data_IF_621353370966
#
_entry.id   IF_621353370966
#
_cell.length_a   1.000
_cell.length_b   1.000
_cell.length_c   1.000
_cell.angle_alpha   90.00
_cell.angle_beta   90.00
_cell.angle_gamma   90.00
#
_symmetry.space_group_name_H-M   'P 1'
#
loop_
_entity.id
_entity.type
_entity.pdbx_description
1 polymer ?
#
# COMPACT_ATOMS: atom_id res chain seq x y z
N UNK A 1 -0.08 14.88 7.07
CA UNK A 1 0.70 14.12 7.98
C UNK A 1 0.35 13.15 8.35
N UNK A 2 -1.26 12.34 8.03
CA UNK A 2 -1.61 11.30 7.99
C UNK A 2 -0.58 9.98 7.56
N UNK A 3 -0.17 10.22 5.88
CA UNK A 3 0.69 9.26 5.77
C UNK A 3 2.05 8.91 6.41
N UNK A 4 2.77 10.39 7.28
CA UNK A 4 3.90 10.13 8.14
C UNK A 4 3.18 9.46 9.68
N UNK A 5 2.42 9.64 10.13
CA UNK A 5 1.48 8.98 11.18
C UNK A 5 1.58 7.48 11.07
N UNK A 6 1.73 7.21 9.65
CA UNK A 6 1.05 5.80 9.21
C UNK A 6 2.66 4.87 8.93
N UNK A 7 3.76 5.61 8.89
CA UNK A 7 5.04 4.74 8.32
C UNK A 7 5.52 5.10 10.02
N UNK A 8 5.11 5.98 10.69
CA UNK A 8 6.15 6.00 12.34
C UNK A 8 5.46 4.69 12.98
N UNK A 9 4.25 4.32 13.01
CA UNK A 9 3.40 3.07 13.67
C UNK A 9 4.17 1.55 12.96
N UNK A 10 4.85 1.99 11.82
CA UNK A 10 5.64 0.65 10.91
C UNK A 10 7.19 0.56 11.69
N UNK A 11 7.73 1.63 12.34
CA UNK A 11 9.09 1.60 12.71
C UNK A 11 9.16 3.01 13.13
N UNK A 12 9.14 3.31 14.44
CA UNK A 12 9.06 4.48 15.50
C UNK A 12 10.83 5.19 15.93
N UNK A 13 11.68 4.08 16.18
CA UNK A 13 12.68 4.00 16.38
C UNK A 13 13.88 4.95 15.46
N UNK A 14 14.66 5.97 16.65
CA UNK A 14 15.28 7.20 15.75
C UNK A 14 16.10 6.62 14.68
N UNK A 15 16.87 5.79 14.78
CA UNK A 15 17.68 4.72 13.57
C UNK A 15 17.11 4.62 12.42
N UNK A 16 15.90 4.73 12.01
CA UNK A 16 15.12 4.51 10.94
C UNK A 16 14.07 5.88 10.62
N UNK A 17 14.98 6.91 10.51
CA UNK A 17 14.64 8.68 10.81
C UNK A 17 14.41 8.42 8.84
N UNK A 18 15.65 8.44 8.52
CA UNK A 18 15.43 8.29 6.78
C UNK A 18 14.60 7.28 6.22
N UNK A 19 14.36 6.66 6.91
CA UNK A 19 13.43 5.40 5.68
C UNK A 19 11.86 5.63 5.95
N UNK A 20 11.62 6.72 7.27
CA UNK A 20 10.76 7.15 7.58
C UNK A 20 10.23 8.32 6.65
N UNK A 21 11.12 9.03 6.37
CA UNK A 21 11.18 10.31 5.43
C UNK A 21 10.77 9.54 4.01
N UNK A 22 11.94 9.02 3.82
CA UNK A 22 11.34 8.17 2.16
C UNK A 22 10.43 7.58 2.14
N UNK A 23 9.63 7.23 2.78
CA UNK A 23 8.39 6.20 2.49
C UNK A 23 7.37 6.92 2.88
N UNK A 24 7.45 8.03 3.38
CA UNK A 24 6.33 8.88 3.77
C UNK A 24 6.04 10.00 2.25
N UNK A 25 6.97 10.57 1.91
CA UNK A 25 6.84 10.77 0.48
C UNK A 25 6.42 9.36 -1.08
N UNK A 26 7.00 8.61 -0.33
CA UNK A 26 6.10 7.45 -1.78
C UNK A 26 5.07 7.09 -1.26
N UNK A 27 4.41 7.01 0.04
CA UNK A 27 2.99 6.63 1.00
C UNK A 27 2.32 7.95 0.02
N UNK A 28 2.92 9.20 0.24
CA UNK A 28 1.91 10.33 -0.48
C UNK A 28 1.70 10.66 -2.11
N UNK A 29 2.77 10.27 -2.51
CA UNK A 29 3.04 9.81 -3.68
C UNK A 29 2.07 9.07 -4.51
N UNK A 30 2.13 7.72 -3.51
CA UNK A 30 1.37 6.53 -3.73
C UNK A 30 -0.19 6.88 -3.96
N UNK A 31 -0.45 7.58 -2.98
CA UNK A 31 -2.12 8.29 -2.85
C UNK A 31 -2.32 8.95 -3.85
N UNK A 32 -1.44 10.02 -4.58
CA UNK A 32 -1.93 11.01 -5.34
C UNK A 32 -1.91 10.01 -6.76
N UNK A 33 -1.44 8.84 -7.24
CA UNK A 33 -1.55 7.94 -7.96
C UNK A 33 -2.94 7.36 -7.71
N UNK A 34 -3.10 6.83 -6.56
CA UNK A 34 -4.24 5.78 -6.42
C UNK A 34 -5.49 7.05 -6.86
N UNK A 35 -5.28 8.34 -6.21
CA UNK A 35 -6.32 9.38 -6.55
C UNK A 35 -6.71 9.39 -8.01
N UNK A 36 -5.53 9.56 -9.07
CA UNK A 36 -5.53 9.26 -10.28
C UNK A 36 -5.64 8.26 -11.23
N UNK A 37 -5.78 7.60 -10.57
CA UNK A 37 -6.86 5.74 -11.27
C UNK A 37 -8.23 5.86 -10.76
N UNK A 38 -8.38 6.19 -9.62
CA UNK A 38 -9.87 5.79 -8.80
C UNK A 38 -11.17 6.82 -9.78
N UNK A 39 -10.64 8.30 -9.89
CA UNK A 39 -11.41 9.53 -9.93
C UNK A 39 -11.56 10.77 -10.92
N UNK A 40 -10.17 10.79 -10.92
CA UNK A 40 -9.50 11.00 -12.43
C UNK A 40 -9.23 11.14 -13.43
N UNK A 41 -8.42 10.04 -13.53
CA UNK A 41 -7.74 9.72 -15.35
C UNK A 41 -8.73 9.10 -16.05
N UNK A 42 -8.51 9.64 -17.71
CA UNK A 42 -9.32 8.80 -18.40
C UNK A 42 -8.49 7.46 -18.29
N UNK A 43 -9.25 6.74 -19.37
CA UNK A 43 -8.71 4.95 -19.27
C UNK A 43 -7.57 5.18 -20.09
N UNK A 44 -7.47 5.88 -21.19
CA UNK A 44 -6.77 6.13 -22.24
C UNK A 44 -5.34 7.00 -21.68
N UNK A 45 -5.50 8.00 -20.54
CA UNK A 45 -4.46 8.68 -19.95
C UNK A 45 -3.51 7.84 -19.17
N UNK A 46 -5.01 6.78 -17.91
CA UNK A 46 -4.06 5.78 -17.27
C UNK A 46 -3.44 4.90 -17.71
N UNK A 47 -3.46 4.38 -19.21
CA UNK A 47 -2.82 3.66 -19.90
C UNK A 47 -1.13 4.07 -20.41
N UNK A 48 -1.52 5.36 -20.62
CA UNK A 48 0.17 6.27 -21.06
C UNK A 48 0.92 6.61 -19.39
N UNK A 49 -0.06 6.45 -18.38
CA UNK A 49 0.99 6.81 -17.50
C UNK A 49 1.42 5.48 -16.47
N UNK A 50 0.96 4.59 -16.81
CA UNK A 50 0.98 2.98 -16.58
C UNK A 50 2.41 2.44 -17.58
N UNK A 51 2.46 3.11 -18.58
CA UNK A 51 3.83 3.12 -19.67
C UNK A 51 5.01 4.07 -19.28
N UNK A 52 4.30 4.87 -18.82
CA UNK A 52 5.78 5.73 -18.51
C UNK A 52 5.91 5.40 -17.17
N UNK A 53 5.26 5.02 -15.86
CA UNK A 53 6.13 4.27 -14.72
C UNK A 53 6.61 2.76 -15.27
N UNK A 54 6.27 2.13 -16.27
CA UNK A 54 6.97 0.76 -16.64
C UNK A 54 8.18 0.80 -16.98
N UNK A 55 8.11 1.94 -17.93
CA UNK A 55 9.81 2.12 -18.88
C UNK A 55 11.02 3.30 -17.93
N UNK A 56 9.80 3.83 -16.53
CA UNK A 56 10.74 4.65 -15.52
C UNK A 56 11.60 5.70 -16.24
N UNK A 57 11.24 6.32 -17.79
CA UNK A 57 12.44 7.52 -18.56
C UNK A 57 11.81 8.44 -17.87
N UNK A 58 12.62 9.77 -17.88
CA UNK A 58 12.44 11.26 -18.15
C UNK A 58 11.72 11.32 -19.29
N UNK A 59 12.08 11.01 -20.65
CA UNK A 59 11.76 11.31 -21.87
C UNK A 59 9.87 10.77 -21.88
N UNK A 60 9.28 9.99 -21.28
CA UNK A 60 7.70 9.35 -21.63
C UNK A 60 6.84 10.84 -20.64
N UNK A 61 7.70 11.87 -19.92
CA UNK A 61 7.12 12.61 -19.34
C UNK A 61 5.89 13.11 -20.66
N UNK A 62 6.80 13.85 -21.81
CA UNK A 62 6.51 14.47 -23.05
C UNK A 62 5.14 13.99 -23.38
N UNK A 63 4.18 13.03 -22.96
CA UNK A 63 3.35 11.68 -23.57
C UNK A 63 2.05 12.15 -22.73
N UNK A 64 2.45 12.70 -21.29
CA UNK A 64 1.71 12.62 -20.55
C UNK A 64 0.79 14.01 -20.55
N UNK A 65 -0.14 14.00 -19.82
CA UNK A 65 -0.72 15.48 -19.66
C UNK A 65 -0.60 15.80 -18.27
N UNK A 66 -0.21 17.30 -18.28
CA UNK A 66 0.12 18.22 -17.52
C UNK A 66 0.58 17.74 -16.00
N UNK A 67 -0.92 17.14 -15.64
CA UNK A 67 -1.71 16.99 -14.29
C UNK A 67 -0.38 15.39 -13.93
N UNK A 68 -0.23 14.93 -14.99
CA UNK A 68 0.02 13.63 -14.55
C UNK A 68 1.58 13.76 -14.63
N UNK A 69 2.25 14.73 -15.30
CA UNK A 69 3.80 15.27 -16.04
C UNK A 69 3.64 15.38 -14.24
N UNK A 70 3.42 16.68 -13.53
CA UNK A 70 3.82 16.57 -12.01
C UNK A 70 4.28 15.79 -11.35
N UNK A 71 3.01 14.74 -10.83
CA UNK A 71 2.75 13.64 -10.22
C UNK A 71 4.53 12.85 -10.46
N UNK A 72 4.14 12.13 -11.78
CA UNK A 72 5.59 11.65 -12.21
C UNK A 72 6.59 12.14 -12.04
N UNK A 73 6.95 13.56 -12.32
CA UNK A 73 8.35 14.13 -12.20
C UNK A 73 8.72 13.87 -10.37
N UNK A 74 7.58 14.38 -10.12
CA UNK A 74 7.79 14.23 -8.51
C UNK A 74 8.14 12.95 -7.57
N UNK A 75 7.68 11.71 -8.52
CA UNK A 75 8.09 10.35 -8.38
C UNK A 75 9.44 10.32 -8.46
N UNK A 76 9.75 10.60 -9.96
CA UNK A 76 11.30 10.52 -10.41
C UNK A 76 12.64 10.87 -9.21
N UNK A 77 12.17 12.36 -8.82
CA UNK A 77 12.60 13.40 -7.96
C UNK A 77 13.11 12.21 -5.93
N UNK A 78 11.63 12.11 -6.14
CA UNK A 78 11.70 11.61 -4.94
C UNK A 78 13.01 10.10 -4.79
N UNK A 79 12.46 9.66 -5.73
CA UNK A 79 13.26 7.96 -6.21
C UNK A 79 15.05 8.58 -6.17
N UNK A 80 15.25 9.69 -6.78
CA UNK A 80 16.62 9.85 -7.06
C UNK A 80 16.68 10.49 -6.00
N UNK A 81 16.25 10.85 -5.21
CA UNK A 81 17.11 11.73 -3.52
C UNK A 81 17.39 10.18 -2.94
N UNK A 82 16.46 9.48 -2.93
CA UNK A 82 16.46 7.43 -2.13
C UNK A 82 18.12 7.06 -3.09
N UNK A 83 17.95 7.01 -4.56
CA UNK A 83 18.92 6.41 -4.81
C UNK A 83 20.59 7.28 -4.94
N UNK A 84 20.67 8.76 -5.00
CA UNK A 84 21.68 9.15 -4.49
C UNK A 84 22.06 8.63 -3.30
N UNK A 85 21.15 8.66 -2.35
CA UNK A 85 21.70 7.85 -0.31
C UNK A 85 22.05 6.72 -0.78
N UNK A 86 21.24 5.80 -1.42
CA UNK A 86 21.60 4.40 -1.66
C UNK A 86 22.92 3.88 -2.42
N UNK A 87 23.39 4.87 -3.30
CA UNK A 87 25.01 5.09 -3.58
C UNK A 87 25.82 4.98 -3.13
N UNK A 88 25.67 6.68 -2.11
CA UNK A 88 26.36 7.05 -1.29
C UNK A 88 26.54 5.90 -0.15
N UNK A 89 25.81 5.04 0.07
CA UNK A 89 26.15 3.45 1.24
C UNK A 89 26.57 2.62 0.45
N UNK A 90 27.01 2.26 -0.64
CA UNK A 90 26.65 1.22 -1.30
C UNK A 90 25.88 0.36 -1.86
N UNK A 91 24.78 0.79 -1.42
CA UNK A 91 23.84 -0.01 -1.95
C UNK A 91 22.61 0.07 -2.60
N UNK A 92 22.80 0.41 -4.07
CA UNK A 92 22.03 0.92 -5.16
C UNK A 92 21.16 -0.02 -5.10
N UNK A 93 21.45 -1.55 -5.33
CA UNK A 93 20.75 -2.54 -5.87
C UNK A 93 19.41 -2.41 -5.35
N UNK A 94 18.93 -1.69 -4.66
CA UNK A 94 17.79 -1.58 -3.62
C UNK A 94 16.59 -1.04 -4.44
N UNK A 95 17.02 0.04 -5.00
CA UNK A 95 16.76 1.00 -5.98
C UNK A 95 15.62 0.11 -6.72
N UNK A 96 16.50 -0.55 -7.80
CA UNK A 96 15.95 -1.82 -8.46
C UNK A 96 14.29 -2.68 -7.67
N UNK A 97 14.09 -2.86 -6.58
CA UNK A 97 13.25 -3.29 -5.82
C UNK A 97 12.20 -2.42 -5.94
N UNK A 98 12.62 -1.37 -4.97
CA UNK A 98 11.56 -0.08 -4.95
C UNK A 98 10.76 0.65 -6.24
N UNK A 99 11.78 0.95 -7.63
CA UNK A 99 11.12 0.71 -8.50
C UNK A 99 9.81 -0.63 -9.37
N UNK A 100 10.66 -1.88 -9.33
CA UNK A 100 9.76 -3.32 -9.59
C UNK A 100 8.54 -3.10 -8.53
N UNK A 101 8.31 -2.90 -7.35
CA UNK A 101 7.69 -2.72 -6.06
C UNK A 101 6.37 -1.57 -6.79
N UNK A 102 6.90 -0.44 -7.02
CA UNK A 102 6.06 0.56 -7.59
C UNK A 102 5.34 0.09 -9.00
N UNK A 103 6.29 -0.17 -9.52
CA UNK A 103 5.48 -0.84 -11.56
C UNK A 103 4.32 -1.97 -10.67
N UNK A 104 4.58 -2.48 -9.77
CA UNK A 104 3.50 -3.70 -9.69
C UNK A 104 2.34 -3.31 -8.85
N UNK A 105 2.30 -2.07 -8.21
CA UNK A 105 1.08 -1.46 -7.55
C UNK A 105 0.93 -0.75 -8.89
N UNK A 106 0.84 -0.17 -9.84
CA UNK A 106 0.67 1.02 -10.76
C UNK A 106 0.04 0.07 -11.55
N UNK A 107 0.32 -1.48 -12.02
CA UNK A 107 -0.05 -2.32 -12.82
C UNK A 107 -1.91 -2.77 -12.13
N UNK A 108 -1.78 -3.06 -11.11
CA UNK A 108 -2.79 -3.50 -10.09
C UNK A 108 -4.11 -1.95 -10.62
N UNK A 109 -3.82 -0.87 -10.24
CA UNK A 109 -4.29 0.31 -10.60
C UNK A 109 -4.55 0.19 -12.12
N UNK A 110 -4.05 -0.12 -12.87
CA UNK A 110 -4.52 -0.24 -14.02
C UNK A 110 -5.44 -1.52 -14.19
N UNK A 111 -5.48 -2.20 -13.94
CA UNK A 111 -6.10 -3.70 -13.82
C UNK A 111 -7.46 -3.40 -13.27
N UNK A 112 -7.90 -2.11 -12.23
CA UNK A 112 -8.85 -2.09 -11.05
C UNK A 112 -9.69 -1.17 -12.49
N UNK A 113 -9.07 0.33 -12.53
CA UNK A 113 -9.74 1.27 -13.50
C UNK A 113 -10.32 0.29 -14.77
N UNK A 114 -9.19 -0.60 -15.38
CA UNK A 114 -10.37 -1.62 -16.26
C UNK A 114 -11.47 -2.24 -16.37
N UNK A 115 -11.37 -2.98 -14.62
CA UNK A 115 -12.69 -3.44 -14.61
C UNK A 115 -14.09 -2.14 -14.47
N UNK A 116 -13.38 -1.17 -13.84
CA UNK A 116 -14.43 0.25 -13.29
C UNK A 116 -14.92 0.43 -14.99
N UNK A 117 -14.40 1.07 -16.21
CA UNK A 117 -14.62 1.31 -16.90
C UNK A 117 -15.37 0.39 -17.93
N UNK A 118 -15.00 -1.02 -17.80
CA UNK A 118 -15.86 -2.21 -18.75
C UNK A 118 -17.18 -2.72 -17.68
N UNK A 119 -16.87 -2.08 -16.76
CA UNK A 119 -18.60 -2.39 -15.73
C UNK A 119 -18.14 -4.14 -15.46
N UNK A 120 -16.91 -4.50 -15.80
CA UNK A 120 -16.55 -6.05 -15.16
C UNK A 120 -16.39 -6.35 -13.75
N UNK A 121 -16.99 -7.39 -13.44
CA UNK A 121 -17.50 -7.62 -11.88
C UNK A 121 -16.44 -8.76 -11.91
N UNK A 122 -15.34 -8.99 -11.00
CA UNK A 122 -14.44 -10.39 -10.65
C UNK A 122 -14.99 -11.18 -10.15
N UNK A 123 -15.04 -12.64 -10.14
CA UNK A 123 -14.97 -13.00 -8.97
C UNK A 123 -14.13 -12.74 -7.72
N UNK A 124 -14.48 -13.77 -6.64
CA UNK A 124 -13.39 -12.67 -5.39
C UNK A 124 -12.39 -13.96 -5.08
N UNK A 125 -11.63 -14.11 -5.70
CA UNK A 125 -10.63 -14.90 -5.72
C UNK A 125 -10.13 -14.62 -6.72
N UNK A 126 -10.47 -13.51 -8.12
CA UNK A 126 -10.05 -13.15 -9.03
C UNK A 126 -9.33 -11.33 -8.54
N UNK A 127 -10.55 -11.00 -8.07
CA UNK A 127 -10.38 -9.63 -6.91
C UNK A 127 -9.23 -9.37 -5.80
N UNK A 128 -9.26 -10.40 -5.27
CA UNK A 128 -8.14 -10.89 -4.20
C UNK A 128 -6.62 -10.75 -5.18
N UNK A 129 -6.78 -11.38 -5.91
CA UNK A 129 -5.64 -11.75 -6.35
C UNK A 129 -4.85 -10.29 -6.91
N UNK A 130 -5.74 -9.42 -7.44
CA UNK A 130 -5.02 -8.02 -7.92
C UNK A 130 -5.58 -7.03 -6.60
N UNK A 131 -6.49 -7.03 -5.64
CA UNK A 131 -6.75 -6.15 -4.40
C UNK A 131 -5.64 -6.56 -3.39
N UNK A 132 -5.17 -7.17 -3.25
CA UNK A 132 -3.82 -7.17 -2.71
C UNK A 132 -2.80 -6.45 -2.76
N UNK A 133 -2.27 -6.72 -4.25
CA UNK A 133 -1.45 -5.75 -4.42
C UNK A 133 -1.69 -3.93 -4.87
N UNK A 134 -2.88 -3.98 -5.05
CA UNK A 134 -3.69 -2.56 -5.12
C UNK A 134 -3.79 -2.00 -3.95
N UNK A 135 -3.94 -2.73 -2.94
CA UNK A 135 -3.56 -2.15 -1.40
C UNK A 135 -2.49 -1.37 -1.49
N UNK A 136 -1.48 -1.25 -1.77
CA UNK A 136 -0.05 -1.11 -1.72
C UNK A 136 0.87 -1.58 -0.76
N UNK A 137 0.03 -2.73 0.32
CA UNK A 137 1.01 -2.95 1.00
C UNK A 137 2.62 -3.91 0.60
N UNK A 138 2.02 -4.52 0.08
CA UNK A 138 3.57 -5.30 -0.68
C UNK A 138 4.64 -4.62 -1.33
N UNK A 139 4.24 -3.36 -1.49
CA UNK A 139 5.11 -1.94 -1.90
C UNK A 139 5.49 -1.06 -0.91
N UNK A 140 4.91 -0.92 0.03
CA UNK A 140 5.04 -0.17 1.34
C UNK A 140 6.14 -1.27 2.23
N UNK A 141 5.84 -2.39 2.57
CA UNK A 141 6.78 -3.57 3.22
C UNK A 141 8.18 -3.27 1.78
N UNK A 142 8.27 -3.56 0.62
CA UNK A 142 9.08 -2.99 0.02
C UNK A 142 10.17 -2.20 0.59
N UNK A 143 9.90 -0.95 0.07
CA UNK A 143 10.07 0.29 -0.02
C UNK A 143 10.55 0.22 2.10
N UNK A 144 9.70 0.27 2.61
CA UNK A 144 10.17 0.39 4.42
C UNK A 144 11.53 -0.69 4.45
N UNK A 145 12.16 -1.66 3.92
CA UNK A 145 13.41 -1.95 3.92
C UNK A 145 14.62 -1.47 3.48
N UNK A 146 14.25 0.07 2.55
CA UNK A 146 15.73 0.07 2.01
C UNK A 146 16.40 1.33 3.14
N UNK A 147 15.43 1.89 3.63
CA UNK A 147 15.98 2.77 5.59
C UNK A 147 16.64 1.81 6.11
N UNK A 148 16.70 0.34 6.21
CA UNK A 148 16.75 -0.37 7.17
C UNK A 148 18.29 -0.68 7.29
N UNK A 149 19.13 -0.19 7.06
CA UNK A 149 20.57 -0.41 6.97
C UNK A 149 21.15 -1.92 6.84
N UNK A 150 21.69 -1.84 7.50
CA UNK A 150 22.64 -3.53 7.31
C UNK A 150 21.46 -4.86 6.97
N UNK A 151 21.16 -4.80 7.89
CA UNK A 151 20.01 -5.91 8.50
C UNK A 151 18.80 -6.43 7.00
N UNK A 152 18.79 -5.34 6.04
CA UNK A 152 18.40 -5.45 4.92
C UNK A 152 19.15 -5.78 3.57
N UNK A 153 19.40 -7.05 3.54
CA UNK A 153 20.53 -7.76 2.76
C UNK A 153 19.47 -7.80 1.40
N UNK A 154 20.56 -8.44 0.67
CA UNK A 154 19.58 -8.70 -1.58
C UNK A 154 18.79 -9.78 -0.73
N UNK A 155 19.45 -10.57 -0.20
CA UNK A 155 17.91 -12.11 0.03
C UNK A 155 16.33 -10.99 0.56
N UNK A 156 16.79 -10.37 1.69
CA UNK A 156 15.59 -9.82 2.18
C UNK A 156 14.65 -8.82 1.34
N UNK A 157 15.51 -8.64 0.05
CA UNK A 157 14.61 -8.07 -0.64
C UNK A 157 14.38 -9.13 -1.69
N UNK A 158 14.70 -10.02 -2.20
CA UNK A 158 14.19 -11.23 -2.62
C UNK A 158 13.26 -11.80 -2.18
N UNK A 159 13.45 -12.09 -0.50
CA UNK A 159 12.23 -12.63 -0.28
C UNK A 159 11.01 -11.76 -0.15
N UNK A 160 10.93 -10.36 0.41
CA UNK A 160 9.32 -8.98 0.38
C UNK A 160 9.34 -9.30 -1.02
N UNK A 161 9.90 -9.08 -2.14
CA UNK A 161 9.28 -8.56 -3.53
C UNK A 161 8.81 -10.40 -3.92
N UNK A 162 8.72 -11.77 -3.22
CA UNK A 162 8.19 -12.08 -3.86
C UNK A 162 6.78 -12.48 -3.22
N UNK A 163 6.43 -11.28 -2.36
CA UNK A 163 5.12 -11.22 -1.49
C UNK A 163 4.79 -12.70 -0.50
N UNK A 164 5.63 -13.08 0.15
CA UNK A 164 5.70 -14.60 0.93
C UNK A 164 4.56 -14.61 2.03
N UNK A 165 4.19 -15.60 2.14
CA UNK A 165 2.43 -15.75 2.90
C UNK A 165 2.72 -14.83 3.91
N UNK A 166 3.38 -14.47 4.78
CA UNK A 166 3.09 -13.27 5.95
C UNK A 166 3.12 -12.03 4.90
N UNK A 167 3.48 -11.40 4.11
CA UNK A 167 3.41 -10.11 3.55
C UNK A 167 1.95 -10.68 3.25
N UNK A 168 1.79 -11.44 2.20
CA UNK A 168 0.47 -11.52 1.53
C UNK A 168 -0.82 -11.52 2.82
N UNK A 169 -0.58 -11.94 3.81
CA UNK A 169 -1.53 -11.97 4.69
C UNK A 169 -2.02 -10.80 5.38
N UNK A 170 -0.74 -10.11 5.53
CA UNK A 170 -1.07 -8.83 6.11
C UNK A 170 -1.62 -7.52 5.17
N UNK A 171 -0.92 -7.84 3.86
CA UNK A 171 -1.72 -7.06 2.77
C UNK A 171 -2.79 -7.26 2.61
N UNK A 172 -4.01 -8.54 2.70
CA UNK A 172 -4.82 -9.02 2.85
C UNK A 172 -5.70 -8.71 3.66
N UNK A 173 -5.30 -8.37 4.82
CA UNK A 173 -6.01 -7.68 5.79
C UNK A 173 -6.78 -6.23 5.86
N UNK A 174 -5.45 -5.52 5.03
CA UNK A 174 -5.70 -4.33 4.53
C UNK A 174 -6.51 -4.09 3.77
N UNK A 175 -6.54 -4.78 2.58
CA UNK A 175 -7.56 -4.70 1.54
C UNK A 175 -8.96 -5.42 1.99
N UNK A 176 -9.31 -6.21 2.72
CA UNK A 176 -10.27 -6.52 3.15
C UNK A 176 -10.93 -5.91 4.57
N UNK A 177 -9.95 -5.11 5.22
CA UNK A 177 -10.61 -3.99 6.48
C UNK A 177 -11.47 -3.00 5.82
N UNK A 178 -10.13 -2.39 4.73
CA UNK A 178 -10.68 -1.31 4.05
C UNK A 178 -12.19 -1.73 2.97
N UNK A 179 -12.28 -2.38 2.70
CA UNK A 179 -13.18 -3.06 1.82
C UNK A 179 -14.75 -2.71 2.65
N UNK A 180 -14.23 -3.46 3.94
CA UNK A 180 -15.82 -3.33 4.79
C UNK A 180 -15.96 -1.75 4.72
N UNK A 181 -14.78 -0.82 5.33
CA UNK A 181 -14.51 -0.04 5.95
C UNK A 181 -15.32 1.32 5.15
N UNK A 182 -14.83 1.24 3.78
CA UNK A 182 -15.10 2.26 2.70
C UNK A 182 -16.29 1.61 1.82
N UNK A 183 -16.60 0.20 1.76
CA UNK A 183 -17.86 -0.09 0.76
C UNK A 183 -18.94 0.72 0.65
N UNK A 184 -19.24 1.56 1.72
CA UNK A 184 -20.47 2.57 1.77
C UNK A 184 -20.32 3.72 0.57
N UNK A 185 -19.16 4.00 0.93
CA UNK A 185 -18.70 5.58 0.85
C UNK A 185 -18.48 4.91 -0.91
N UNK A 186 -17.37 4.05 -1.46
CA UNK A 186 -17.62 3.64 -2.57
C UNK A 186 -18.77 3.45 -3.79
N UNK A 187 -19.64 2.79 -3.00
CA UNK A 187 -21.16 2.33 -3.34
C UNK A 187 -22.02 4.20 -3.65
N UNK A 188 -21.44 4.54 -2.61
CA UNK A 188 -22.31 6.37 -3.43
C UNK A 188 -21.11 6.74 -4.18
N UNK A 189 -20.05 7.18 -4.16
CA UNK A 189 -19.03 7.27 -5.32
C UNK A 189 -19.49 7.24 -6.71
N UNK A 190 -19.70 5.88 -6.65
CA UNK A 190 -19.87 4.39 -7.74
C UNK A 190 -19.10 3.96 -7.92
N UNK A 191 -17.61 3.42 -7.10
CA UNK A 191 -16.47 2.96 -7.95
C UNK A 191 -16.60 1.56 -8.06
N UNK A 192 -15.46 1.28 -8.82
CA UNK A 192 -15.34 -0.18 -8.68
C UNK A 192 -15.73 -1.02 -7.91
N UNK A 193 -15.92 -2.71 -7.99
CA UNK A 193 -16.44 -3.36 -7.21
C UNK A 193 -15.63 -3.76 -6.30
N UNK A 194 -15.70 -3.33 -4.90
CA UNK A 194 -15.29 -3.72 -3.77
C UNK A 194 -14.90 -4.98 -3.71
N UNK A 195 -14.66 -5.64 -2.56
CA UNK A 195 -14.27 -7.19 -1.65
C UNK A 195 -15.51 -7.24 -1.73
N UNK A 196 -16.40 -6.71 -1.32
CA UNK A 196 -17.95 -6.89 -0.49
C UNK A 196 -18.57 -7.17 -1.80
N UNK A 197 -18.67 -6.09 -2.48
CA UNK A 197 -19.60 -6.42 -3.64
C UNK A 197 -18.91 -7.74 -4.85
N UNK A 198 -17.98 -8.05 -5.00
CA UNK A 198 -17.76 -9.69 -5.75
C UNK A 198 -17.79 -10.89 -4.74
N UNK A 199 -17.78 -10.82 -3.20
CA UNK A 199 -18.08 -12.09 -2.69
C UNK A 199 -20.06 -12.07 -2.49
N UNK A 200 -20.43 -11.12 -2.35
CA UNK A 200 -22.35 -10.82 -2.76
C UNK A 200 -22.70 -11.64 -3.90
N UNK A 201 -22.28 -10.52 -5.32
CA UNK A 201 -22.19 -11.28 -6.95
C UNK A 201 -21.66 -12.59 -6.80
N UNK A 202 -20.86 -13.14 -6.62
CA UNK A 202 -20.33 -14.71 -6.73
C UNK A 202 -21.32 -15.62 -6.07
N UNK A 203 -21.55 -15.25 -4.76
CA UNK A 203 -22.19 -16.12 -3.73
C UNK A 203 -23.78 -15.57 -3.77
N UNK A 204 -24.12 -14.99 -4.10
CA UNK A 204 -26.04 -14.63 -4.22
C UNK A 204 -25.91 -14.56 -2.40
N UNK A 205 -25.43 -13.48 -1.84
CA UNK A 205 -25.53 -13.57 -0.67
C UNK A 205 -25.67 -11.54 -0.06
N UNK A 206 -26.12 -12.13 1.11
CA UNK A 206 -25.82 -10.14 1.39
C UNK A 206 -24.87 -9.65 1.86
N UNK A 207 -25.12 -8.04 1.93
CA UNK A 207 -23.62 -7.49 2.25
C UNK A 207 -23.17 -8.02 3.89
N UNK A 208 -24.35 -7.97 4.94
CA UNK A 208 -23.88 -8.54 6.21
C UNK A 208 -23.94 -9.37 6.20
N UNK A 209 -24.05 -10.58 5.44
CA UNK A 209 -23.54 -12.00 5.06
C UNK A 209 -21.77 -11.53 4.22
N UNK A 210 -21.79 -11.05 3.25
CA UNK A 210 -20.45 -10.76 3.06
C UNK A 210 -19.45 -10.41 3.77
N UNK A 211 -19.82 -8.98 4.37
CA UNK A 211 -18.84 -8.66 5.96
C UNK A 211 -18.62 -9.39 6.89
N UNK A 212 -19.44 -10.37 6.97
CA UNK A 212 -18.96 -11.51 8.21
C UNK A 212 -17.86 -12.30 7.79
N UNK A 213 -18.31 -12.84 6.43
CA UNK A 213 -17.13 -13.79 6.01
C UNK A 213 -15.64 -13.36 6.06
N UNK A 214 -16.18 -12.38 5.24
CA UNK A 214 -14.78 -11.00 4.79
C UNK A 214 -13.93 -11.26 6.22
N UNK A 215 -14.85 -10.58 7.46
CA UNK A 215 -14.28 -10.85 8.94
C UNK A 215 -13.52 -12.03 9.34
N UNK A 216 -14.23 -13.24 8.83
CA UNK A 216 -13.39 -14.69 9.17
C UNK A 216 -12.44 -14.32 8.31
N UNK A 217 -12.16 -14.19 7.21
CA UNK A 217 -11.04 -13.75 6.31
C UNK A 217 -10.15 -13.64 6.94
N UNK A 218 -10.01 -11.91 7.85
CA UNK A 218 -9.04 -11.06 8.28
C UNK A 218 -8.66 -11.95 9.49
N UNK A 219 -9.63 -12.66 10.14
CA UNK A 219 -9.35 -13.65 11.63
C UNK A 219 -8.17 -14.36 10.85
N UNK A 220 -8.50 -15.32 9.70
CA UNK A 220 -8.02 -16.12 9.59
C UNK A 220 -6.07 -15.92 8.91
N UNK A 221 -6.11 -14.31 8.15
CA UNK A 221 -4.97 -14.03 7.95
C UNK A 221 -4.23 -13.72 9.12
N UNK A 222 -4.78 -12.87 9.83
CA UNK A 222 -3.89 -13.10 11.68
C UNK A 222 -3.31 -14.11 11.83
N UNK A 223 -4.21 -15.20 12.17
CA UNK A 223 -3.43 -16.77 12.34
C UNK A 223 -2.12 -17.09 11.74
N UNK A 224 -2.69 -16.65 10.35
CA UNK A 224 -1.47 -16.65 9.50
C UNK A 224 -0.15 -16.51 9.81
N UNK A 225 -0.46 -14.67 9.66
CA UNK A 225 0.97 -14.29 10.46
C UNK A 225 1.55 -14.62 11.46
N UNK A 226 0.76 -15.34 12.94
CA UNK A 226 1.32 -15.50 14.18
C UNK A 226 1.89 -16.78 13.74
N UNK A 227 1.88 -17.63 13.01
CA UNK A 227 2.09 -19.05 12.41
C UNK A 227 3.40 -18.49 11.54
N UNK A 228 3.66 -17.95 10.38
CA UNK A 228 4.79 -17.57 9.96
C UNK A 228 5.66 -17.10 10.88
N UNK A 229 5.33 -16.61 11.54
CA UNK A 229 6.52 -15.30 12.75
C UNK A 229 7.11 -16.72 13.43
N UNK A 230 6.43 -17.76 13.59
CA UNK A 230 6.97 -19.35 14.56
C UNK A 230 7.59 -19.74 13.27
N UNK A 231 7.85 -19.90 12.57
CA UNK A 231 8.86 -20.91 11.77
C UNK A 231 10.32 -20.46 12.04
N UNK A 232 11.16 -21.91 11.53
CA UNK A 232 12.72 -21.26 11.87
C UNK A 232 13.27 -21.11 10.71
N UNK A 233 12.75 -21.12 9.80
CA UNK A 233 13.40 -20.44 8.36
C UNK A 233 12.84 -19.41 7.94
N UNK A 234 12.68 -18.39 8.86
CA UNK A 234 11.65 -17.10 8.54
C UNK A 234 12.99 -16.37 8.87
N UNK A 235 12.84 -15.50 7.85
CA UNK A 235 14.07 -14.22 7.80
C UNK A 235 13.94 -13.50 9.60
N UNK A 236 14.92 -12.60 10.07
CA UNK A 236 15.12 -12.03 11.28
C UNK A 236 13.78 -10.78 11.96
N UNK A 237 13.33 -11.05 12.50
CA UNK A 237 12.31 -10.32 12.67
C UNK A 237 12.23 -8.83 12.64
N UNK A 238 13.11 -7.94 12.59
CA UNK A 238 13.59 -7.05 11.96
C UNK A 238 13.08 -6.53 10.51
N UNK A 239 13.30 -7.62 9.56
CA UNK A 239 12.57 -7.42 8.64
C UNK A 239 10.61 -8.06 8.32
N UNK A 240 10.92 -8.78 9.54
CA UNK A 240 9.17 -8.84 9.14
C UNK A 240 8.57 -7.93 10.00
N UNK A 241 9.01 -6.94 10.42
CA UNK A 241 8.08 -6.43 11.78
C UNK A 241 7.98 -5.09 10.67
N UNK A 242 7.90 -4.48 9.27
CA UNK A 242 7.51 -3.84 8.56
C UNK A 242 5.86 -4.08 8.17
N UNK A 243 6.39 -5.16 7.62
CA UNK A 243 4.94 -5.74 7.05
C UNK A 243 3.70 -5.86 8.28
N UNK A 244 4.06 -6.52 9.54
CA UNK A 244 3.73 -6.61 10.09
C UNK A 244 2.93 -5.24 10.74
N UNK A 245 3.73 -4.21 11.22
CA UNK A 245 3.08 -3.20 11.72
C UNK A 245 2.12 -2.10 10.68
N UNK A 246 2.54 -2.31 9.10
CA UNK A 246 1.65 -2.34 8.49
C UNK A 246 -0.28 -2.46 8.81
N UNK A 247 0.14 -4.13 8.41
CA UNK A 247 -1.46 -4.73 9.22
C UNK A 247 -1.86 -4.00 10.48
N UNK A 248 -0.88 -3.97 11.36
CA UNK A 248 -1.41 -3.10 12.81
C UNK A 248 -2.05 -1.95 12.65
N UNK A 249 -1.39 -0.90 11.54
CA UNK A 249 -1.96 0.41 11.57
C UNK A 249 -3.28 0.35 11.02
N UNK A 250 -3.76 -1.06 10.51
CA UNK A 250 -4.99 -1.00 9.84
C UNK A 250 -6.19 -0.93 11.17
N UNK A 251 -5.95 -1.50 12.20
CA UNK A 251 -6.37 -2.09 13.27
C UNK A 251 -6.20 -0.80 13.84
N UNK A 252 -5.41 0.81 13.71
CA UNK A 252 -5.73 2.15 14.11
C UNK A 252 -6.30 2.81 13.68
N UNK A 253 -6.13 2.51 12.63
CA UNK A 253 -6.47 4.22 11.48
C UNK A 253 -7.77 3.66 11.00
N UNK A 254 -8.54 2.16 10.36
CA UNK A 254 -9.63 1.98 10.41
C UNK A 254 -10.24 1.52 11.42
N UNK A 255 -9.97 1.95 12.73
CA UNK A 255 -10.98 1.35 14.13
C UNK A 255 -12.49 1.64 13.72
N UNK A 256 -12.44 2.78 13.51
CA UNK A 256 -13.98 3.83 13.36
C UNK A 256 -14.34 4.17 12.09
N UNK A 257 -13.93 3.61 10.84
CA UNK A 257 -14.11 3.90 9.78
C UNK A 257 -12.73 3.87 8.65
N UNK A 258 -12.91 4.67 7.58
CA UNK A 258 -11.55 5.53 7.15
C UNK A 258 -10.83 6.32 7.72
N UNK A 259 -10.10 6.47 8.65
CA UNK A 259 -9.21 7.14 9.16
C UNK A 259 -8.07 7.92 8.36
N UNK A 260 -7.91 7.39 7.11
CA UNK A 260 -6.72 8.51 6.46
C UNK A 260 -7.43 9.36 5.19
N UNK A 261 -9.14 8.93 5.19
CA UNK A 261 -9.29 9.97 4.60
C UNK A 261 -10.23 10.65 5.17
N UNK A 262 -10.65 10.63 5.98
CA UNK A 262 -11.39 11.30 6.98
C UNK A 262 -10.51 11.10 8.32
N UNK A 263 -9.34 11.62 8.56
CA UNK A 263 -8.32 12.08 10.07
C UNK A 263 -9.60 12.64 10.68
N UNK A 264 -10.40 13.09 10.61
CA UNK A 264 -10.94 14.04 11.89
C UNK A 264 -11.45 13.91 12.95
N UNK A 265 -12.15 12.49 13.17
CA UNK A 265 -12.32 11.92 14.25
C UNK A 265 -10.95 11.09 15.26
N UNK A 266 -11.06 10.19 15.69
CA UNK A 266 -9.85 9.41 16.41
C UNK A 266 -8.67 9.84 15.86
N UNK A 267 -8.58 9.43 14.73
CA UNK A 267 -6.91 10.09 13.94
C UNK A 267 -6.26 10.91 14.24
N UNK A 268 -6.66 12.07 13.79
CA UNK A 268 -6.72 13.16 14.70
C UNK A 268 -5.85 13.14 16.01
N UNK A 269 -6.92 12.57 16.56
CA UNK A 269 -6.74 12.90 18.52
C UNK A 269 -5.28 12.09 18.48
N UNK A 270 -5.21 10.82 18.22
CA UNK A 270 -3.95 10.22 18.30
C UNK A 270 -2.58 10.79 17.66
N UNK A 271 -2.58 11.26 16.51
CA UNK A 271 -2.00 12.02 15.87
C UNK A 271 -1.65 13.50 16.62
N UNK A 272 -2.38 13.92 17.60
CA UNK A 272 -2.04 14.97 18.26
C UNK A 272 -0.78 14.56 19.60
N UNK A 273 -1.67 13.58 19.93
CA UNK A 273 -0.93 12.79 21.38
C UNK A 273 0.54 12.30 20.84
N UNK A 274 0.75 11.92 19.63
CA UNK A 274 1.69 11.38 19.13
C UNK A 274 3.23 12.12 19.21
N UNK A 275 2.65 13.60 18.07
CA UNK A 275 3.14 14.89 17.02
C UNK A 275 3.21 15.64 17.75
N UNK A 276 2.54 16.07 18.58
CA UNK A 276 2.02 17.58 19.24
C UNK A 276 2.28 17.81 20.76
N UNK A 277 1.41 17.11 21.23
CA UNK A 277 1.57 16.53 22.91
C UNK A 277 2.91 16.17 23.60
N UNK A 278 3.84 16.87 24.04
CA UNK A 278 4.70 16.20 25.30
C UNK A 278 4.40 15.20 26.02
N UNK A 279 4.44 14.14 26.54
CA UNK A 279 4.25 13.83 27.70
C UNK A 279 4.81 14.83 28.85
N UNK A 280 4.36 15.25 29.76
CA UNK A 280 4.91 15.71 31.10
C UNK A 280 5.52 15.24 31.79
N UNK A 281 6.84 15.36 32.02
CA UNK A 281 7.72 15.16 32.89
C UNK A 281 7.59 15.43 34.76
#
# INVERSE_FOLDING_TARGET
VECYFWIIGVYFEPKYSVGRAFVTKIIALASVIDDIYDVYGTLEELKLFTDAIERWEEATLDNLPEYMQICFWALLDVVKEMEDKMVYEGRSYRMYYAKEAMKGLVRTYFTEANWFYKGYVPTFEEYLSVGVISGGYPMLATQSLIGMGEVATKEAFDWVISVPKIVRSCALIARLVDDIKTHKAEQERGDAPSGVECYMKEHGVSEKEACEKIKEMVESAWKDINEEIQKPDRPPLPLLLPALNLARMMEVIYHQGDGYSNSTGRTKVIIASLLVDPVSI
#
